data_IF_875681172640
#
_entry.id   IF_875681172640
#
_cell.length_a   1.000
_cell.length_b   1.000
_cell.length_c   1.000
_cell.angle_alpha   90.00
_cell.angle_beta   90.00
_cell.angle_gamma   90.00
#
_symmetry.space_group_name_H-M   'P 1'
#
loop_
_entity.id
_entity.type
_entity.pdbx_description
1 polymer ?
#
# COMPACT_ATOMS: atom_id res chain seq x y z
N UNK A 1 31.31 2.31 32.26
CA UNK A 1 30.18 1.87 32.89
C UNK A 1 29.02 2.28 32.20
N UNK A 2 29.11 3.80 32.31
CA UNK A 2 27.90 4.42 31.61
C UNK A 2 27.45 3.26 30.21
N UNK A 3 28.07 3.14 28.90
CA UNK A 3 27.53 3.00 27.99
C UNK A 3 27.21 1.34 27.81
N UNK A 4 28.06 1.02 29.01
CA UNK A 4 26.74 -0.77 29.26
C UNK A 4 25.51 -1.01 29.78
N UNK A 5 25.44 0.47 30.92
CA UNK A 5 24.44 0.91 31.44
C UNK A 5 22.90 0.96 30.46
N UNK A 6 23.85 1.83 29.55
CA UNK A 6 22.80 2.43 28.41
C UNK A 6 22.37 0.83 27.85
N UNK A 7 23.14 0.17 27.48
CA UNK A 7 23.01 -1.00 26.20
C UNK A 7 22.53 -2.27 26.89
N UNK A 8 21.23 -2.12 28.37
CA UNK A 8 21.18 -2.93 28.84
C UNK A 8 19.82 -2.31 29.31
N UNK A 9 19.96 -0.89 29.32
CA UNK A 9 18.83 -0.34 29.68
C UNK A 9 18.19 -0.22 31.22
N UNK A 10 19.93 -0.08 32.13
CA UNK A 10 19.79 -0.30 33.40
C UNK A 10 19.53 0.94 33.66
N UNK A 11 18.27 2.02 33.78
CA UNK A 11 17.70 3.04 34.22
C UNK A 11 18.42 3.62 35.53
N UNK A 12 18.52 2.34 36.64
CA UNK A 12 18.74 2.99 37.76
C UNK A 12 19.96 3.06 37.97
N UNK A 13 21.05 2.78 37.07
CA UNK A 13 22.17 2.84 37.14
C UNK A 13 22.99 4.12 36.01
N UNK A 14 21.89 4.70 35.36
CA UNK A 14 21.92 5.49 34.33
C UNK A 14 21.48 7.35 35.23
N UNK A 15 20.22 6.87 35.88
CA UNK A 15 19.86 7.91 36.86
C UNK A 15 21.04 7.85 38.05
N UNK A 16 21.41 6.88 38.19
CA UNK A 16 22.57 7.82 39.66
C UNK A 16 23.83 8.09 38.96
N UNK A 17 24.00 7.86 37.68
CA UNK A 17 25.18 8.62 37.24
C UNK A 17 25.42 10.20 36.47
N UNK A 18 24.04 10.20 36.12
CA UNK A 18 23.19 11.41 35.55
C UNK A 18 22.81 12.48 36.70
N UNK A 19 22.86 11.91 38.29
CA UNK A 19 22.21 12.64 39.41
C UNK A 19 24.05 12.87 39.97
N UNK A 20 24.67 12.26 39.65
CA UNK A 20 25.79 12.44 40.21
C UNK A 20 26.90 13.42 39.52
N UNK A 21 27.20 13.63 38.32
CA UNK A 21 27.44 14.44 37.67
C UNK A 21 26.47 15.70 37.51
N UNK A 22 28.11 16.01 38.37
CA UNK A 22 27.47 17.95 38.34
C UNK A 22 28.23 18.66 37.67
N UNK A 23 27.33 19.03 36.66
CA UNK A 23 28.23 18.90 34.99
C UNK A 23 28.51 20.63 34.68
N UNK A 24 29.52 20.94 35.69
CA UNK A 24 30.60 21.97 35.70
C UNK A 24 32.26 21.63 35.54
N UNK A 25 32.24 20.84 35.72
CA UNK A 25 33.70 19.68 36.04
C UNK A 25 33.99 18.54 35.51
N UNK A 26 33.56 18.62 34.39
CA UNK A 26 33.99 16.82 33.73
C UNK A 26 35.37 16.63 32.97
N UNK A 27 36.24 16.73 33.14
CA UNK A 27 37.45 16.66 31.45
C UNK A 27 37.97 14.90 31.62
N UNK A 28 36.89 14.05 32.49
CA UNK A 28 37.94 12.71 32.14
C UNK A 28 36.25 11.75 32.00
N UNK A 29 36.30 11.89 30.39
CA UNK A 29 36.50 9.97 30.00
C UNK A 29 36.64 9.99 28.88
N UNK A 30 37.68 8.97 28.62
CA UNK A 30 38.04 8.11 27.81
C UNK A 30 37.92 7.87 26.79
N UNK A 31 37.76 8.46 25.54
CA UNK A 31 37.68 7.77 24.12
C UNK A 31 36.75 6.54 24.15
N UNK A 32 35.72 6.60 23.38
CA UNK A 32 35.22 5.03 23.31
C UNK A 32 35.40 5.30 21.23
N UNK A 33 36.21 4.15 20.79
CA UNK A 33 36.14 3.61 19.31
C UNK A 33 34.24 3.03 19.55
N UNK A 34 33.96 3.49 18.84
CA UNK A 34 32.55 3.11 17.87
C UNK A 34 33.40 2.39 16.86
N UNK A 35 33.21 0.94 16.52
CA UNK A 35 33.36 0.02 15.04
C UNK A 35 32.49 0.49 14.37
N UNK A 36 32.84 0.99 13.26
CA UNK A 36 32.24 1.76 12.15
C UNK A 36 31.51 2.77 12.06
N UNK A 37 32.61 4.19 12.05
CA UNK A 37 32.14 5.38 11.47
C UNK A 37 30.47 5.82 11.18
N UNK A 38 30.17 7.17 12.01
CA UNK A 38 30.83 7.91 11.25
C UNK A 38 31.55 9.27 12.33
N UNK A 39 32.09 10.38 11.47
CA UNK A 39 33.56 10.92 11.71
C UNK A 39 33.57 12.00 12.65
N UNK A 40 34.25 11.89 14.17
CA UNK A 40 34.48 13.15 14.46
C UNK A 40 34.49 13.47 16.17
N UNK A 41 34.31 12.77 17.01
CA UNK A 41 34.08 13.25 18.47
C UNK A 41 35.88 12.86 19.22
N UNK A 42 36.74 13.93 19.61
CA UNK A 42 37.64 14.19 20.69
C UNK A 42 37.25 14.99 21.28
N UNK A 43 37.31 15.30 22.70
CA UNK A 43 36.93 16.46 23.77
C UNK A 43 35.48 16.58 23.86
N UNK A 44 35.18 15.47 24.98
CA UNK A 44 33.78 15.70 25.81
C UNK A 44 33.57 16.37 27.12
N UNK A 45 32.52 17.50 26.34
CA UNK A 45 31.88 18.18 27.91
C UNK A 45 30.76 17.26 28.01
N UNK A 46 30.17 17.94 28.79
CA UNK A 46 28.30 17.44 29.21
C UNK A 46 27.81 17.20 28.21
N UNK A 47 28.02 18.01 27.21
CA UNK A 47 26.69 18.12 25.78
C UNK A 47 27.04 16.37 25.27
N UNK A 48 28.25 15.98 25.11
CA UNK A 48 28.76 15.47 24.16
C UNK A 48 28.29 13.70 25.51
N UNK A 49 28.10 13.63 26.12
CA UNK A 49 27.81 12.77 27.19
C UNK A 49 26.26 12.36 27.26
N UNK A 50 25.69 13.04 27.31
CA UNK A 50 24.31 13.15 27.09
C UNK A 50 23.63 12.37 25.87
N UNK A 51 24.66 13.41 24.54
CA UNK A 51 24.64 12.84 23.51
C UNK A 51 24.69 11.42 23.09
N UNK A 52 25.77 10.79 23.57
CA UNK A 52 26.49 9.20 23.49
C UNK A 52 25.12 8.00 24.26
N UNK A 53 24.87 8.62 25.29
CA UNK A 53 24.20 8.11 26.08
C UNK A 53 22.36 7.97 25.46
N UNK A 54 21.89 9.11 24.87
CA UNK A 54 20.91 9.08 24.24
C UNK A 54 20.93 8.31 22.69
N UNK A 55 21.77 8.50 21.71
CA UNK A 55 22.30 7.75 20.65
C UNK A 55 22.36 6.18 21.13
N UNK A 56 22.59 5.54 22.05
CA UNK A 56 22.87 4.20 22.74
C UNK A 56 21.91 3.70 23.17
N UNK A 57 20.83 4.51 23.72
CA UNK A 57 19.85 3.90 24.31
C UNK A 57 18.57 4.24 22.88
N UNK A 58 18.50 5.14 22.15
CA UNK A 58 17.86 5.29 20.76
C UNK A 58 18.51 3.40 19.76
N UNK A 59 19.50 3.23 20.31
CA UNK A 59 20.28 2.46 19.10
C UNK A 59 19.61 0.72 19.58
N UNK A 60 19.47 0.61 21.04
CA UNK A 60 19.38 -0.69 21.49
C UNK A 60 17.98 -0.47 21.60
N UNK A 61 17.28 0.37 21.81
CA UNK A 61 15.55 0.41 21.71
C UNK A 61 15.27 0.41 22.86
N UNK A 62 15.49 1.14 24.33
CA UNK A 62 15.20 1.39 25.31
C UNK A 62 14.55 3.13 25.63
N UNK A 63 13.40 2.75 25.66
CA UNK A 63 12.48 3.85 25.56
C UNK A 63 12.13 4.48 26.98
N UNK A 64 12.77 3.56 27.89
CA UNK A 64 12.33 4.08 29.25
C UNK A 64 13.79 5.67 29.41
N UNK A 65 15.18 4.79 29.25
CA UNK A 65 16.14 5.71 28.96
C UNK A 65 15.95 6.83 28.07
N UNK A 66 15.36 7.13 27.14
CA UNK A 66 15.52 8.12 26.39
C UNK A 66 14.47 9.04 26.90
N UNK A 67 13.09 8.43 27.25
CA UNK A 67 12.26 9.14 28.04
C UNK A 67 13.28 10.12 29.13
N UNK A 68 14.10 9.77 30.14
CA UNK A 68 14.35 10.36 31.12
C UNK A 68 15.17 11.35 30.85
N UNK A 69 16.36 10.68 29.70
CA UNK A 69 16.91 11.71 28.93
C UNK A 69 16.52 12.68 28.10
N UNK A 70 15.03 13.02 28.12
CA UNK A 70 14.54 14.05 27.28
C UNK A 70 13.86 14.63 28.15
N UNK A 71 13.31 14.08 29.24
CA UNK A 71 12.80 14.49 30.29
C UNK A 71 13.95 15.54 31.38
N UNK A 72 15.29 15.23 31.45
CA UNK A 72 16.13 15.86 32.34
C UNK A 72 17.44 16.40 31.47
N UNK A 73 17.30 16.71 30.06
CA UNK A 73 17.98 17.44 29.71
C UNK A 73 17.47 18.45 28.93
N UNK A 74 18.20 19.55 28.69
CA UNK A 74 18.03 20.88 27.68
C UNK A 74 17.74 20.69 26.31
N UNK A 75 17.04 20.23 25.33
CA UNK A 75 16.51 20.01 23.97
C UNK A 75 17.49 20.42 22.88
N UNK A 76 18.08 21.44 23.41
CA UNK A 76 19.03 22.17 22.46
C UNK A 76 20.24 21.42 22.52
N UNK A 77 20.63 20.23 23.16
CA UNK A 77 21.91 19.90 23.48
C UNK A 77 21.88 18.67 22.64
N UNK A 78 20.71 17.80 22.39
CA UNK A 78 20.38 16.74 21.73
C UNK A 78 19.94 17.12 20.25
N UNK A 79 21.01 16.40 19.63
CA UNK A 79 20.89 16.26 18.12
C UNK A 79 20.07 15.34 18.08
N UNK A 80 18.54 15.92 18.03
CA UNK A 80 17.33 15.23 17.80
C UNK A 80 17.10 14.31 16.87
N UNK A 81 17.80 14.95 15.15
CA UNK A 81 17.56 14.58 14.15
C UNK A 81 18.55 12.75 13.84
N UNK A 82 19.81 13.27 14.63
CA UNK A 82 20.63 12.03 15.07
C UNK A 82 20.07 11.02 15.51
N UNK A 83 19.18 11.20 17.02
CA UNK A 83 18.00 10.56 17.29
C UNK A 83 17.42 9.26 17.10
N UNK A 84 16.44 10.36 16.21
CA UNK A 84 15.68 9.30 14.74
C UNK A 84 16.27 8.67 14.07
N UNK A 85 17.65 9.29 13.39
CA UNK A 85 18.08 8.43 12.15
C UNK A 85 18.26 7.00 13.08
N UNK A 86 19.24 7.01 14.06
CA UNK A 86 19.63 6.15 15.19
C UNK A 86 18.39 4.99 14.97
N UNK A 87 17.31 5.12 15.68
CA UNK A 87 16.24 4.41 15.62
C UNK A 87 15.22 3.97 14.32
N UNK A 88 15.62 4.39 13.47
CA UNK A 88 15.30 4.30 12.20
C UNK A 88 16.41 3.29 11.59
N UNK A 89 17.54 3.45 11.98
CA UNK A 89 18.60 2.74 10.90
C UNK A 89 18.41 1.55 12.33
N UNK A 90 18.43 1.38 13.76
CA UNK A 90 18.53 0.04 14.24
C UNK A 90 17.19 -0.80 13.48
N UNK A 91 15.97 -0.28 13.27
CA UNK A 91 14.25 -0.83 12.59
C UNK A 91 15.48 -1.68 11.07
N UNK A 92 15.61 -0.70 10.11
CA UNK A 92 16.65 -1.23 9.49
C UNK A 92 17.41 -2.68 9.38
N UNK A 93 18.12 -2.27 10.76
CA UNK A 93 19.36 -3.59 10.65
C UNK A 93 18.82 -4.96 10.98
N UNK A 94 17.42 -4.47 11.55
CA UNK A 94 16.58 -6.09 12.02
C UNK A 94 15.48 -6.44 10.81
N UNK A 95 15.08 -5.99 9.67
CA UNK A 95 14.42 -6.68 8.49
C UNK A 95 14.81 -8.23 7.76
N UNK A 96 16.03 -8.55 8.68
CA UNK A 96 16.72 -9.82 8.45
C UNK A 96 15.50 -11.18 9.28
N UNK A 97 15.44 -10.79 10.40
CA UNK A 97 14.32 -11.57 11.50
C UNK A 97 13.78 -12.08 11.57
N UNK A 98 12.96 -12.79 12.21
CA UNK A 98 11.81 -13.45 12.61
C UNK A 98 10.32 -12.18 13.17
N UNK A 99 10.94 -11.59 14.13
CA UNK A 99 10.91 -10.90 15.36
C UNK A 99 10.20 -9.34 14.42
N UNK A 100 10.49 -8.53 13.59
CA UNK A 100 10.46 -7.64 13.04
C UNK A 100 9.44 -6.52 13.38
N UNK A 101 8.01 -6.21 13.57
CA UNK A 101 7.09 -6.20 14.15
C UNK A 101 7.18 -5.67 15.57
N UNK A 102 6.90 -6.60 16.52
CA UNK A 102 7.15 -6.14 18.13
C UNK A 102 8.51 -5.13 18.04
N UNK A 103 9.72 -5.23 17.55
CA UNK A 103 10.50 -4.57 17.70
C UNK A 103 10.21 -3.16 17.04
N UNK A 104 9.37 -2.97 15.71
CA UNK A 104 9.19 -1.86 14.93
C UNK A 104 8.48 -1.16 15.67
N UNK A 105 7.34 -1.69 16.73
CA UNK A 105 6.17 -1.05 17.60
C UNK A 105 6.80 -0.41 18.96
N UNK A 106 8.42 -0.87 19.03
CA UNK A 106 8.84 -0.21 20.55
C UNK A 106 9.42 1.05 19.97
N UNK A 107 10.59 0.81 18.84
CA UNK A 107 11.28 2.29 17.96
C UNK A 107 10.05 3.22 17.62
N UNK A 108 9.43 3.01 16.90
CA UNK A 108 7.76 3.91 16.46
C UNK A 108 7.45 4.51 17.96
N UNK A 109 7.36 3.85 18.94
CA UNK A 109 6.69 4.64 20.24
C UNK A 109 8.38 5.67 20.76
N UNK A 110 9.04 5.35 20.47
CA UNK A 110 10.34 6.17 20.67
C UNK A 110 10.35 7.01 19.99
N UNK A 111 10.40 7.02 18.84
CA UNK A 111 10.60 7.74 17.68
C UNK A 111 9.26 8.75 17.61
N UNK A 112 8.47 8.67 18.15
CA UNK A 112 7.38 9.58 18.62
C UNK A 112 7.36 10.69 19.32
N UNK A 113 7.62 9.61 20.82
CA UNK A 113 8.02 10.40 22.13
C UNK A 113 9.19 11.54 21.95
N UNK A 114 10.40 10.85 20.97
CA UNK A 114 11.54 12.45 20.37
C UNK A 114 10.57 13.71 19.74
N UNK A 115 9.79 13.25 18.79
CA UNK A 115 9.43 14.11 17.73
C UNK A 115 8.35 14.69 18.92
N UNK A 116 7.77 14.11 19.80
CA UNK A 116 6.71 15.16 20.34
C UNK A 116 7.55 16.15 21.45
N UNK A 117 8.86 15.87 22.08
CA UNK A 117 9.75 16.39 22.59
C UNK A 117 10.60 17.49 21.82
N UNK A 118 10.52 17.59 20.37
CA UNK A 118 11.41 18.22 19.73
C UNK A 118 11.15 19.73 18.88
N UNK A 119 11.98 20.28 19.00
CA UNK A 119 11.49 21.77 18.28
C UNK A 119 11.57 21.75 16.51
N UNK A 120 9.81 21.38 16.13
CA UNK A 120 9.87 20.88 14.76
C UNK A 120 10.65 21.54 13.79
N UNK A 121 10.67 23.24 14.00
CA UNK A 121 11.49 24.10 12.95
C UNK A 121 13.21 23.31 12.66
N UNK A 122 13.37 22.58 13.40
CA UNK A 122 14.90 22.19 13.67
C UNK A 122 15.12 20.66 12.81
N UNK A 123 13.69 20.27 12.54
CA UNK A 123 13.87 18.96 11.64
C UNK A 123 13.49 18.96 10.05
N UNK A 124 14.09 17.88 9.52
CA UNK A 124 13.92 17.85 8.24
C UNK A 124 12.54 16.25 7.97
N UNK A 125 11.36 17.06 8.27
CA UNK A 125 9.94 16.48 8.52
C UNK A 125 9.96 16.02 7.32
N UNK A 126 10.29 15.76 6.39
CA UNK A 126 10.08 15.46 5.01
C UNK A 126 10.84 14.20 4.93
N UNK A 127 12.81 13.75 5.27
CA UNK A 127 13.09 12.78 5.94
C UNK A 127 12.19 11.80 6.30
N UNK A 128 12.40 12.43 7.55
CA UNK A 128 11.37 11.50 8.65
C UNK A 128 10.02 11.19 8.21
N UNK A 129 9.33 11.59 7.30
CA UNK A 129 8.25 11.21 7.04
C UNK A 129 8.85 10.38 5.85
N UNK A 130 9.42 10.50 4.83
CA UNK A 130 9.98 9.27 4.02
C UNK A 130 10.29 8.17 4.92
N UNK A 131 11.08 7.99 6.00
CA UNK A 131 11.46 6.88 6.60
C UNK A 131 10.46 6.23 7.69
N UNK A 132 9.14 7.45 8.10
CA UNK A 132 8.47 6.43 8.64
C UNK A 132 6.98 5.46 7.59
N UNK A 133 6.92 6.37 6.65
CA UNK A 133 6.34 5.38 5.34
C UNK A 133 7.00 4.38 5.10
N UNK A 134 8.08 4.19 5.02
CA UNK A 134 9.34 3.53 4.31
C UNK A 134 8.99 1.66 5.49
N UNK A 135 9.05 2.31 6.68
CA UNK A 135 8.75 1.49 8.03
C UNK A 135 7.74 1.14 8.42
N UNK A 136 6.80 1.46 8.17
CA UNK A 136 5.16 1.39 8.13
C UNK A 136 4.93 1.98 10.03
N UNK A 137 5.77 2.75 10.12
CA UNK A 137 5.71 3.20 11.76
C UNK A 137 4.19 4.63 11.15
N UNK A 138 3.40 3.69 11.43
CA UNK A 138 1.58 4.54 11.11
C UNK A 138 1.18 5.64 12.13
N UNK A 139 2.11 5.19 13.54
CA UNK A 139 1.91 6.55 14.89
C UNK A 139 2.63 7.56 14.39
N UNK A 140 3.92 7.33 13.78
CA UNK A 140 5.02 8.36 13.92
C UNK A 140 4.37 9.57 12.32
N UNK A 141 3.55 8.07 11.40
CA UNK A 141 3.07 8.92 10.25
C UNK A 141 1.90 10.04 10.94
N UNK A 142 0.91 9.44 11.59
CA UNK A 142 -0.41 10.08 12.48
C UNK A 142 0.05 11.56 12.89
N UNK A 143 1.31 11.34 14.09
CA UNK A 143 1.63 11.83 14.56
C UNK A 143 2.07 13.28 13.66
N UNK A 144 2.94 12.96 12.58
CA UNK A 144 3.59 13.95 11.64
C UNK A 144 2.14 15.17 10.66
N UNK A 145 1.51 13.69 10.80
CA UNK A 145 0.30 14.23 9.81
C UNK A 145 -0.96 15.58 10.67
N UNK A 146 -1.03 15.42 12.30
CA UNK A 146 -1.62 16.02 12.58
C UNK A 146 -0.74 17.12 13.39
N UNK A 147 0.63 17.31 13.13
CA UNK A 147 1.40 18.22 14.05
C UNK A 147 2.64 19.06 13.20
N UNK A 148 2.27 18.89 11.89
CA UNK A 148 2.92 19.60 11.34
C UNK A 148 2.15 19.85 9.74
N UNK A 149 3.10 21.01 9.06
CA UNK A 149 2.48 21.65 7.60
C UNK A 149 2.77 20.24 6.81
N UNK A 150 1.77 20.03 6.04
CA UNK A 150 1.92 19.03 4.85
C UNK A 150 2.35 19.38 3.74
N UNK A 151 2.48 21.12 3.64
CA UNK A 151 3.33 21.16 2.78
C UNK A 151 4.97 20.80 2.80
N UNK A 152 5.36 20.60 4.05
CA UNK A 152 6.86 20.19 4.41
C UNK A 152 7.06 19.05 4.86
N UNK A 153 6.10 18.16 4.56
CA UNK A 153 6.18 16.44 4.40
C UNK A 153 6.42 16.02 3.28
N UNK A 154 5.92 16.76 2.19
CA UNK A 154 6.69 16.17 0.72
C UNK A 154 5.56 14.78 0.17
N UNK A 155 4.62 14.60 1.13
CA UNK A 155 3.60 13.53 1.07
C UNK A 155 3.63 12.75 0.08
N UNK A 156 3.75 13.53 -1.14
CA UNK A 156 3.32 12.44 -2.44
C UNK A 156 4.89 11.48 -2.50
N UNK A 157 5.83 11.84 -1.96
CA UNK A 157 7.30 11.05 -2.17
C UNK A 157 7.53 10.05 -1.22
N UNK A 158 6.56 9.74 0.26
CA UNK A 158 6.66 9.30 0.93
C UNK A 158 5.65 8.47 1.12
N UNK A 159 4.65 8.47 0.56
CA UNK A 159 3.48 7.74 -0.58
C UNK A 159 3.65 6.88 -1.81
N UNK A 160 4.84 7.70 -2.76
CA UNK A 160 5.66 6.50 -3.54
C UNK A 160 6.50 5.39 -2.44
N UNK A 161 7.63 5.87 -1.75
CA UNK A 161 8.12 5.16 -0.74
C UNK A 161 7.94 4.10 -0.41
N UNK A 162 6.40 4.43 0.51
CA UNK A 162 5.69 3.28 0.86
C UNK A 162 4.96 2.20 -0.26
N UNK A 163 4.95 2.74 -1.61
CA UNK A 163 4.59 1.67 -2.42
C UNK A 163 5.61 0.85 -3.00
N UNK A 164 6.97 1.56 -3.17
CA UNK A 164 8.14 0.83 -3.58
C UNK A 164 8.98 -0.07 -2.42
N UNK A 165 8.14 -0.36 -1.45
CA UNK A 165 8.53 -1.58 -0.88
C UNK A 165 7.63 -2.68 -0.63
N UNK A 166 6.35 -2.42 -1.65
CA UNK A 166 6.06 -3.82 -1.96
C UNK A 166 7.03 -4.29 -3.70
N UNK A 167 8.03 -4.56 -3.22
CA UNK A 167 8.68 -5.43 -4.37
C UNK A 167 7.64 -6.17 -5.35
N UNK A 168 7.77 -6.08 -6.27
CA UNK A 168 7.26 -7.01 -7.58
C UNK A 168 7.96 -8.35 -7.33
N UNK A 169 9.03 -8.56 -6.18
CA UNK A 169 9.63 -9.88 -6.48
C UNK A 169 9.55 -10.78 -5.38
N UNK A 170 8.91 -11.10 -4.50
CA UNK A 170 9.09 -11.89 -3.34
C UNK A 170 7.59 -12.44 -3.14
N UNK A 171 6.85 -13.19 -3.53
CA UNK A 171 7.25 -14.74 -3.14
C UNK A 171 6.57 -15.37 -2.06
N UNK A 172 5.24 -16.12 -2.41
CA UNK A 172 4.67 -17.04 -1.53
C UNK A 172 4.59 -17.69 0.04
N UNK A 173 4.85 -16.20 0.87
CA UNK A 173 4.92 -16.06 2.24
C UNK A 173 4.05 -15.72 2.68
N UNK A 174 3.13 -16.15 3.94
CA UNK A 174 2.26 -15.48 4.28
C UNK A 174 2.40 -13.88 5.11
N UNK A 175 3.24 -13.81 5.41
CA UNK A 175 3.62 -11.99 6.14
C UNK A 175 3.18 -11.24 5.04
N UNK A 176 2.72 -11.79 3.48
CA UNK A 176 2.54 -10.27 2.38
C UNK A 176 1.33 -9.92 3.09
N UNK A 177 0.16 -10.45 3.72
CA UNK A 177 -1.25 -10.26 4.33
C UNK A 177 -0.93 -9.13 4.93
N UNK A 178 -0.18 -9.35 6.24
CA UNK A 178 -0.07 -8.44 7.44
C UNK A 178 0.70 -7.12 7.04
N UNK A 179 1.41 -7.16 5.79
CA UNK A 179 2.37 -5.96 4.68
C UNK A 179 1.86 -5.24 4.49
N UNK A 180 0.65 -5.83 3.51
CA UNK A 180 -0.37 -5.32 2.75
C UNK A 180 -1.64 -4.47 3.87
N UNK A 181 -1.75 -5.39 4.73
CA UNK A 181 -2.77 -4.53 5.45
C UNK A 181 -2.02 -2.92 6.00
N UNK A 182 -1.40 -2.99 6.78
CA UNK A 182 -0.53 -2.03 7.22
C UNK A 182 -0.51 -0.59 6.11
N UNK A 183 0.09 -0.99 4.83
CA UNK A 183 -0.06 -0.27 4.00
C UNK A 183 -1.11 0.53 3.41
N UNK A 184 -2.28 -0.65 3.35
CA UNK A 184 -3.63 -0.44 3.27
C UNK A 184 -4.29 1.02 4.17
N UNK A 185 -3.52 0.50 5.52
CA UNK A 185 -3.90 1.61 6.49
C UNK A 185 -3.28 3.18 6.22
N UNK A 186 -1.91 2.76 5.68
CA UNK A 186 -1.42 4.20 5.57
C UNK A 186 -1.93 4.94 5.04
N UNK A 187 -2.33 4.09 3.50
CA UNK A 187 -2.72 4.78 2.23
C UNK A 187 -4.54 5.70 2.94
N UNK A 188 -5.10 4.91 4.07
CA UNK A 188 -6.33 5.19 4.58
C UNK A 188 -5.89 6.46 5.03
N UNK A 189 -5.07 6.31 5.49
CA UNK A 189 -4.58 7.60 7.27
C UNK A 189 -4.43 8.98 6.03
N UNK A 190 -3.45 8.59 5.12
CA UNK A 190 -3.02 10.01 4.12
C UNK A 190 -4.20 10.73 3.97
N UNK A 191 -5.22 9.85 3.17
CA UNK A 191 -6.78 10.43 2.21
C UNK A 191 -7.62 10.94 2.89
N UNK A 192 -7.23 10.41 4.64
CA UNK A 192 -8.18 11.09 5.54
C UNK A 192 -7.84 12.42 6.10
N UNK A 193 -6.43 12.77 5.78
CA UNK A 193 -5.89 13.48 6.46
C UNK A 193 -5.20 14.81 5.89
N UNK A 194 -4.55 14.58 4.45
CA UNK A 194 -4.17 15.40 3.83
C UNK A 194 -5.35 15.81 2.84
N UNK A 195 -5.40 17.27 2.49
CA UNK A 195 -5.80 17.88 1.17
C UNK A 195 -5.29 17.23 0.01
N UNK A 196 -5.85 16.85 -1.03
CA UNK A 196 -6.16 15.75 -1.91
C UNK A 196 -5.48 16.66 -3.03
N UNK A 197 -5.72 17.71 -3.28
CA UNK A 197 -5.09 19.06 -4.01
C UNK A 197 -3.51 18.88 -3.83
N UNK A 198 -2.82 17.82 -2.47
CA UNK A 198 -1.62 17.44 -2.41
C UNK A 198 -0.78 16.28 -2.97
N UNK A 199 -1.88 15.78 -3.66
CA UNK A 199 -1.45 14.63 -3.97
C UNK A 199 -2.40 14.36 -5.20
N UNK A 200 -0.84 12.98 -6.20
CA UNK A 200 -1.24 12.69 -7.26
C UNK A 200 -2.28 11.63 -7.35
N UNK A 201 -3.51 12.00 -6.95
CA UNK A 201 -4.58 11.16 -6.93
C UNK A 201 -5.02 10.16 -7.82
N UNK A 202 -4.32 10.00 -9.15
CA UNK A 202 -4.37 9.29 -10.10
C UNK A 202 -2.93 8.29 -10.30
N UNK A 203 -2.04 8.38 -9.49
CA UNK A 203 -0.98 7.39 -9.31
C UNK A 203 -1.96 6.98 -7.63
N UNK A 204 -1.83 7.25 -7.25
CA UNK A 204 -2.86 6.58 -5.87
C UNK A 204 -3.29 5.12 -6.60
N UNK A 205 -4.51 5.79 -7.12
CA UNK A 205 -5.93 4.99 -7.67
C UNK A 205 -5.69 3.91 -8.33
N UNK A 206 -3.98 4.47 -9.48
CA UNK A 206 -3.98 3.48 -10.27
C UNK A 206 -2.93 1.96 -9.59
N UNK A 207 -1.98 2.47 -8.35
CA UNK A 207 -1.44 1.64 -7.80
C UNK A 207 -2.31 0.90 -6.21
N UNK A 208 -3.55 0.98 -6.06
CA UNK A 208 -4.36 1.05 -5.33
C UNK A 208 -5.38 -0.18 -6.51
N UNK A 209 -5.45 -0.19 -7.39
CA UNK A 209 -5.79 -0.97 -8.36
C UNK A 209 -4.74 -1.84 -8.62
N UNK A 210 -3.92 -1.67 -9.11
CA UNK A 210 -2.81 -2.73 -9.50
C UNK A 210 -2.57 -3.58 -8.25
N UNK A 211 -2.25 -2.88 -6.84
CA UNK A 211 -2.10 -3.86 -5.72
C UNK A 211 -3.23 -4.79 -4.81
N UNK A 212 -5.29 -3.75 -5.49
CA UNK A 212 -5.94 -4.76 -5.00
C UNK A 212 -6.62 -4.13 -3.57
N UNK A 213 -6.24 -2.79 -3.58
CA UNK A 213 -6.58 -2.16 -1.98
C UNK A 213 -7.75 -1.53 -2.44
N UNK A 214 -8.80 -2.61 -2.12
CA UNK A 214 -10.38 -2.35 -2.34
C UNK A 214 -10.78 -1.01 -1.59
N UNK A 215 -10.17 -0.86 0.12
CA UNK A 215 -10.89 0.55 0.63
C UNK A 215 -10.27 2.07 0.55
N UNK A 216 -9.06 1.46 -0.06
CA UNK A 216 -8.01 2.46 -0.73
C UNK A 216 -8.72 3.24 -1.98
N UNK A 217 -9.64 2.34 -2.78
CA UNK A 217 -10.15 2.60 -3.97
C UNK A 217 -11.67 3.10 -3.57
N UNK A 218 -12.09 2.13 -2.62
CA UNK A 218 -13.64 2.92 -2.00
C UNK A 218 -13.49 4.04 -1.58
N UNK A 219 -12.15 4.72 -0.88
CA UNK A 219 -12.18 5.99 -0.19
C UNK A 219 -12.25 7.38 -1.46
N UNK A 220 -11.15 6.66 -2.09
CA UNK A 220 -10.70 7.39 -3.23
C UNK A 220 -12.43 8.08 -3.98
N UNK A 221 -13.27 6.91 -4.33
CA UNK A 221 -14.31 7.01 -5.35
C UNK A 221 -15.33 7.64 -4.62
N UNK A 222 -15.46 7.73 -2.83
CA UNK A 222 -16.30 8.27 -1.87
C UNK A 222 -15.65 10.14 -1.69
N UNK A 223 -14.61 9.92 -1.98
CA UNK A 223 -14.17 11.35 -1.37
C UNK A 223 -13.78 12.19 -2.24
N UNK A 224 -13.52 11.44 -3.60
CA UNK A 224 -12.48 12.53 -4.82
C UNK A 224 -13.65 12.95 -5.70
N UNK A 225 -13.33 13.84 -6.36
CA UNK A 225 -13.77 14.14 -7.77
C UNK A 225 -13.68 13.16 -8.63
N UNK A 226 -14.46 12.34 -9.44
CA UNK A 226 -13.71 11.34 -10.29
C UNK A 226 -12.90 12.08 -11.89
N UNK A 227 -13.48 13.00 -12.41
CA UNK A 227 -12.69 14.02 -13.06
C UNK A 227 -11.33 13.79 -12.75
N UNK A 228 -10.57 14.41 -11.63
CA UNK A 228 -9.41 14.04 -11.36
C UNK A 228 -8.71 12.61 -11.32
N UNK A 229 -9.16 11.62 -11.52
CA UNK A 229 -9.03 10.29 -11.70
C UNK A 229 -8.63 9.80 -13.25
N UNK A 230 -7.88 8.76 -13.66
CA UNK A 230 -7.85 8.03 -14.67
C UNK A 230 -8.39 6.91 -15.38
N UNK A 231 -9.80 6.80 -14.63
CA UNK A 231 -10.61 5.55 -14.30
C UNK A 231 -10.44 4.69 -15.08
N UNK A 232 -10.66 4.84 -16.27
CA UNK A 232 -10.40 3.89 -17.80
C UNK A 232 -8.87 3.17 -17.75
N UNK A 233 -7.67 3.76 -17.02
CA UNK A 233 -6.22 3.51 -17.04
C UNK A 233 -6.42 2.53 -15.76
N UNK A 234 -7.11 2.62 -14.68
CA UNK A 234 -7.11 2.30 -13.51
C UNK A 234 -7.72 0.92 -13.36
N UNK A 235 -9.06 0.78 -14.51
CA UNK A 235 -9.95 -0.28 -14.69
C UNK A 235 -8.92 -1.56 -15.49
N UNK A 236 -7.99 -0.63 -16.63
CA UNK A 236 -6.78 -1.51 -17.63
C UNK A 236 -6.11 -1.96 -16.75
N UNK A 237 -5.36 -1.29 -15.32
CA UNK A 237 -4.62 -1.91 -14.82
C UNK A 237 -5.12 -3.26 -13.94
N UNK A 238 -6.19 -2.92 -13.22
CA UNK A 238 -6.97 -3.68 -12.51
C UNK A 238 -6.85 -4.96 -13.40
N UNK A 239 -7.20 -5.54 -15.11
CA UNK A 239 -7.35 -6.16 -15.77
C UNK A 239 -5.77 -6.65 -16.19
N UNK A 240 -5.12 -6.18 -16.48
CA UNK A 240 -3.81 -6.58 -16.95
C UNK A 240 -2.99 -7.12 -15.09
N UNK A 241 -3.25 -6.37 -14.22
CA UNK A 241 -2.78 -7.16 -12.54
C UNK A 241 -3.15 -8.61 -12.50
N UNK A 242 -4.43 -9.30 -13.45
CA UNK A 242 -5.36 -10.57 -13.27
C UNK A 242 -4.55 -11.62 -13.83
N UNK A 243 -3.20 -11.13 -14.48
CA UNK A 243 -2.08 -11.55 -15.28
C UNK A 243 -0.81 -11.66 -14.12
N UNK A 244 -0.69 -11.22 -13.53
CA UNK A 244 0.25 -11.30 -12.48
C UNK A 244 0.74 -12.22 -11.42
N UNK A 245 1.27 -13.26 -11.61
CA UNK A 245 1.43 -14.36 -11.11
C UNK A 245 0.28 -15.02 -10.20
N UNK A 246 0.50 -16.35 -10.28
CA UNK A 246 -0.94 -17.81 -9.28
C UNK A 246 -1.71 -17.82 -10.46
N UNK A 247 -2.90 -18.70 -9.96
CA UNK A 247 -3.99 -19.11 -10.33
C UNK A 247 -4.62 -17.80 -11.05
N UNK A 248 -4.96 -18.00 -12.29
CA UNK A 248 -5.98 -16.63 -13.36
C UNK A 248 -7.07 -16.82 -12.40
N UNK A 249 -7.51 -18.02 -12.13
CA UNK A 249 -9.45 -17.90 -11.53
C UNK A 249 -9.19 -17.09 -10.08
N UNK A 250 -8.25 -17.39 -9.07
CA UNK A 250 -7.99 -16.70 -7.77
C UNK A 250 -7.89 -15.32 -7.83
N UNK A 251 -6.87 -14.90 -8.65
CA UNK A 251 -6.86 -13.40 -9.12
C UNK A 251 -7.42 -12.75 -9.67
N UNK A 252 -8.33 -12.85 -10.57
CA UNK A 252 -10.17 -13.12 -11.05
C UNK A 252 -10.84 -12.75 -9.84
N UNK A 253 -10.67 -13.21 -8.86
CA UNK A 253 -12.02 -13.75 -7.74
C UNK A 253 -11.80 -12.30 -6.76
N UNK A 254 -10.05 -12.08 -6.80
CA UNK A 254 -9.85 -10.85 -6.28
C UNK A 254 -9.86 -9.79 -6.34
N UNK A 255 -9.94 -9.79 -8.29
CA UNK A 255 -10.04 -7.92 -8.65
C UNK A 255 -11.49 -8.05 -9.29
N UNK A 256 -12.12 -8.87 -9.30
CA UNK A 256 -14.49 -8.63 -9.62
C UNK A 256 -14.48 -7.06 -8.77
N UNK A 257 -14.21 -7.72 -7.50
CA UNK A 257 -15.08 -6.66 -6.52
C UNK A 257 -14.75 -4.64 -6.79
N UNK A 258 -13.31 -4.93 -7.25
CA UNK A 258 -12.78 -4.04 -7.58
C UNK A 258 -13.41 -3.24 -8.89
N UNK A 259 -13.49 -3.58 -9.75
CA UNK A 259 -13.91 -3.19 -11.08
C UNK A 259 -15.33 -2.84 -10.91
N UNK A 260 -15.84 -4.07 -10.09
CA UNK A 260 -17.80 -4.05 -9.90
C UNK A 260 -18.20 -2.46 -8.89
N UNK A 261 -17.17 -2.32 -8.21
CA UNK A 261 -16.69 -1.20 -7.30
C UNK A 261 -17.12 0.27 -8.10
N UNK A 262 -15.93 0.65 -8.78
CA UNK A 262 -15.78 1.07 -10.35
C UNK A 262 -17.01 1.73 -10.84
N UNK A 263 -17.31 0.51 -11.80
CA UNK A 263 -18.19 0.59 -12.50
C UNK A 263 -20.12 0.96 -11.60
N UNK A 264 -20.21 0.67 -10.10
CA UNK A 264 -21.12 0.63 -9.31
C UNK A 264 -21.03 2.73 -9.04
N UNK A 265 -20.17 3.24 -8.92
CA UNK A 265 -20.17 4.41 -8.02
C UNK A 265 -19.23 5.50 -9.24
N UNK A 266 -18.66 5.37 -10.61
CA UNK A 266 -18.46 6.21 -11.16
C UNK A 266 -19.83 6.41 -12.26
N UNK A 267 -20.00 7.73 -12.83
CA UNK A 267 -20.50 8.01 -13.90
C UNK A 267 -19.97 7.28 -15.21
N UNK A 268 -21.00 6.81 -15.89
CA UNK A 268 -20.42 5.24 -16.99
C UNK A 268 -19.98 6.95 -18.23
N UNK A 269 -20.26 7.87 -18.08
CA UNK A 269 -20.14 8.84 -18.98
C UNK A 269 -18.34 8.62 -19.36
N UNK A 270 -17.57 8.89 -17.43
CA UNK A 270 -16.17 8.66 -17.90
C UNK A 270 -15.38 7.69 -18.30
N UNK A 271 -16.47 6.48 -18.53
CA UNK A 271 -15.78 4.94 -18.96
C UNK A 271 -16.18 4.21 -19.81
N UNK A 272 -15.12 3.73 -20.68
CA UNK A 272 -15.50 3.39 -21.82
C UNK A 272 -15.80 1.85 -21.64
N UNK A 273 -17.27 1.78 -21.44
CA UNK A 273 -18.14 0.64 -20.97
C UNK A 273 -18.05 -0.53 -22.21
N UNK A 274 -18.00 -0.39 -22.92
CA UNK A 274 -17.70 -1.09 -24.24
C UNK A 274 -16.76 -2.24 -24.28
N UNK A 275 -15.35 -1.15 -24.10
CA UNK A 275 -13.93 -1.96 -24.08
C UNK A 275 -14.24 -2.52 -22.02
N UNK A 276 -14.32 -2.43 -21.62
CA UNK A 276 -14.97 -3.38 -20.22
C UNK A 276 -15.43 -4.40 -20.23
N UNK A 277 -16.45 -4.36 -20.97
CA UNK A 277 -17.50 -5.20 -21.34
C UNK A 277 -16.51 -6.42 -22.41
N UNK A 278 -15.79 -5.80 -23.16
CA UNK A 278 -15.25 -6.86 -23.57
C UNK A 278 -14.00 -7.57 -23.51
N UNK A 279 -13.38 -6.69 -22.27
CA UNK A 279 -12.35 -7.59 -21.28
C UNK A 279 -13.10 -8.28 -20.51
N UNK A 280 -14.25 -7.80 -19.77
CA UNK A 280 -14.86 -9.07 -19.38
C UNK A 280 -14.92 -10.10 -19.58
N UNK A 281 -15.26 -10.13 -20.88
CA UNK A 281 -15.93 -11.36 -21.32
C UNK A 281 -15.00 -11.90 -21.96
N UNK A 282 -14.00 -11.47 -21.78
CA UNK A 282 -12.54 -11.91 -22.58
C UNK A 282 -11.55 -12.49 -21.55
N UNK A 283 -11.85 -12.24 -20.56
CA UNK A 283 -11.68 -12.98 -19.39
C UNK A 283 -12.18 -13.62 -18.85
N UNK A 284 -13.54 -13.83 -19.03
CA UNK A 284 -14.33 -15.13 -18.02
C UNK A 284 -14.81 -14.39 -16.67
N UNK A 285 -14.91 -13.43 -16.93
CA UNK A 285 -15.49 -12.07 -15.93
C UNK A 285 -16.51 -11.75 -15.33
N UNK A 286 -17.28 -13.36 -14.74
CA UNK A 286 -19.01 -13.11 -15.24
C UNK A 286 -19.55 -12.29 -14.25
N UNK A 287 -19.12 -12.29 -13.08
CA UNK A 287 -19.44 -11.03 -12.17
C UNK A 287 -19.27 -9.37 -12.55
N UNK A 288 -18.19 -9.26 -13.27
CA UNK A 288 -18.29 -7.85 -14.05
C UNK A 288 -19.34 -8.22 -14.88
N UNK A 289 -19.54 -8.77 -16.33
CA UNK A 289 -20.20 -8.69 -16.61
C UNK A 289 -21.55 -9.12 -16.07
N UNK A 290 -22.19 -9.51 -15.40
CA UNK A 290 -23.49 -9.21 -14.62
C UNK A 290 -23.48 -8.09 -14.00
N UNK A 291 -22.43 -7.24 -13.84
CA UNK A 291 -22.74 -6.10 -12.81
C UNK A 291 -23.06 -5.11 -13.80
N UNK A 292 -21.77 -5.29 -14.86
CA UNK A 292 -22.63 -4.22 -16.39
C UNK A 292 -23.74 -4.30 -16.99
N UNK A 293 -24.29 -5.91 -17.14
CA UNK A 293 -25.35 -5.90 -17.78
C UNK A 293 -26.53 -5.56 -16.65
N UNK A 294 -26.64 -5.56 -15.49
CA UNK A 294 -27.42 -5.20 -14.49
C UNK A 294 -27.70 -3.65 -14.35
N UNK A 295 -26.13 -3.05 -14.65
CA UNK A 295 -26.17 -1.02 -13.98
C UNK A 295 -25.96 -0.35 -15.23
N UNK A 296 -26.43 -1.02 -16.50
CA UNK A 296 -25.73 -0.05 -17.60
C UNK A 296 -26.77 -0.66 -18.61
N UNK A 297 -26.88 0.83 -19.67
CA UNK A 297 -28.02 0.23 -20.32
C UNK A 297 -27.35 -0.17 -21.89
N UNK A 298 -27.77 -1.30 -22.31
CA UNK A 298 -27.13 -2.35 -23.02
C UNK A 298 -27.01 -1.86 -24.07
N UNK A 299 -27.14 -0.70 -24.64
CA UNK A 299 -26.92 0.16 -25.58
C UNK A 299 -25.01 0.78 -25.88
N UNK A 300 -25.15 0.81 -24.43
CA UNK A 300 -23.51 1.57 -24.06
C UNK A 300 -22.20 0.70 -24.24
N UNK A 301 -22.78 -0.88 -24.07
CA UNK A 301 -22.18 -2.51 -23.60
C UNK A 301 -21.16 -2.61 -25.25
N UNK A 302 -22.35 -2.62 -26.27
CA UNK A 302 -21.75 -3.41 -28.04
C UNK A 302 -21.75 -4.66 -27.56
N UNK A 303 -23.31 -5.13 -27.24
CA UNK A 303 -23.52 -6.81 -27.10
C UNK A 303 -23.07 -7.67 -27.85
N UNK A 304 -22.84 -7.45 -28.77
CA UNK A 304 -22.44 -8.62 -30.21
C UNK A 304 -20.93 -8.53 -30.41
N UNK A 305 -19.82 -7.60 -30.15
CA UNK A 305 -19.10 -7.22 -30.06
C UNK A 305 -18.41 -8.32 -28.66
N UNK A 306 -18.98 -8.16 -27.19
CA UNK A 306 -18.65 -8.76 -26.16
C UNK A 306 -19.16 -10.28 -26.41
N UNK A 307 -20.02 -10.99 -26.97
CA UNK A 307 -19.94 -11.61 -27.53
C UNK A 307 -19.02 -12.61 -28.56
N UNK A 308 -18.44 -11.78 -29.47
CA UNK A 308 -17.41 -12.47 -30.25
C UNK A 308 -16.28 -12.37 -29.12
N UNK A 309 -16.10 -11.08 -27.99
CA UNK A 309 -14.77 -11.02 -27.36
C UNK A 309 -14.52 -12.19 -26.63
N UNK A 310 -15.60 -12.65 -26.10
CA UNK A 310 -15.95 -13.99 -25.04
C UNK A 310 -15.66 -15.67 -25.85
N UNK A 311 -16.08 -15.37 -27.04
CA UNK A 311 -15.17 -16.39 -28.21
C UNK A 311 -14.02 -16.52 -28.46
N UNK A 312 -13.22 -15.25 -28.00
CA UNK A 312 -11.42 -15.09 -28.03
C UNK A 312 -10.68 -15.65 -27.45
N UNK A 313 -10.31 -16.80 -28.04
CA UNK A 313 -9.29 -17.70 -27.02
C UNK A 313 -8.24 -17.00 -26.60
N UNK A 314 -8.03 -17.18 -25.36
CA UNK A 314 -6.37 -17.33 -24.65
C UNK A 314 -5.22 -17.89 -25.93
N UNK A 315 -4.99 -17.50 -26.56
CA UNK A 315 -4.06 -19.16 -27.51
C UNK A 315 -2.82 -19.08 -26.70
N UNK A 316 -2.44 -18.67 -26.20
CA UNK A 316 -0.90 -18.68 -25.11
C UNK A 316 -1.41 -19.71 -23.87
N UNK A 317 -2.50 -19.90 -23.51
CA UNK A 317 -2.37 -20.36 -22.14
C UNK A 317 -3.42 -21.49 -21.73
N UNK A 318 -2.94 -22.42 -21.33
CA UNK A 318 -3.71 -23.68 -20.81
C UNK A 318 -3.89 -24.85 -21.86
N UNK A 319 -5.07 -25.33 -21.66
CA UNK A 319 -5.34 -26.04 -22.54
C UNK A 319 -6.78 -25.67 -23.02
N UNK A 320 -6.79 -26.05 -24.81
CA UNK A 320 -7.71 -25.18 -25.46
C UNK A 320 -9.35 -25.42 -25.05
N UNK A 321 -9.31 -26.99 -25.10
CA UNK A 321 -10.55 -27.52 -24.67
C UNK A 321 -11.39 -26.80 -23.67
N UNK A 322 -10.36 -27.16 -22.26
CA UNK A 322 -11.10 -26.50 -21.02
C UNK A 322 -11.21 -24.55 -21.40
N UNK A 323 -10.31 -24.01 -21.94
CA UNK A 323 -10.67 -22.89 -22.29
C UNK A 323 -11.77 -22.16 -22.83
N UNK A 324 -12.07 -23.47 -23.88
CA UNK A 324 -13.50 -23.03 -24.61
C UNK A 324 -15.01 -23.52 -24.12
N UNK A 325 -14.64 -24.43 -22.73
CA UNK A 325 -15.35 -24.79 -21.69
C UNK A 325 -15.89 -23.34 -20.96
N UNK A 326 -15.01 -22.80 -20.41
CA UNK A 326 -14.82 -21.60 -19.38
C UNK A 326 -15.72 -20.14 -20.40
N UNK A 327 -15.65 -20.30 -21.59
CA UNK A 327 -16.40 -19.07 -22.27
C UNK A 327 -17.74 -19.56 -22.20
N UNK A 328 -18.04 -20.40 -21.97
CA UNK A 328 -19.93 -21.20 -21.95
C UNK A 328 -20.39 -20.15 -21.67
N UNK A 329 -20.61 -20.11 -19.85
CA UNK A 329 -21.05 -19.46 -18.93
C UNK A 329 -21.59 -17.90 -19.17
N UNK A 330 -20.15 -17.64 -19.32
CA UNK A 330 -20.31 -15.56 -20.02
C UNK A 330 -21.60 -15.43 -21.36
N UNK A 331 -21.62 -16.14 -22.27
CA UNK A 331 -22.07 -16.07 -23.27
C UNK A 331 -23.29 -16.55 -23.03
N UNK A 332 -23.75 -17.60 -22.31
CA UNK A 332 -25.29 -18.23 -21.71
C UNK A 332 -25.66 -16.72 -20.80
N UNK A 333 -25.10 -16.44 -20.06
CA UNK A 333 -25.53 -15.19 -19.39
C UNK A 333 -25.93 -14.07 -20.17
N UNK A 334 -24.82 -13.76 -20.81
CA UNK A 334 -25.79 -12.68 -21.94
C UNK A 334 -26.70 -12.76 -22.62
N UNK A 335 -27.21 -13.87 -23.30
CA UNK A 335 -27.89 -14.29 -24.32
C UNK A 335 -29.19 -14.12 -23.31
N UNK A 336 -29.36 -14.59 -21.76
CA UNK A 336 -29.51 -14.78 -21.03
C UNK A 336 -30.76 -13.24 -20.30
N UNK A 337 -29.72 -12.48 -20.39
CA UNK A 337 -29.94 -11.02 -19.95
C UNK A 337 -30.41 -10.05 -21.00
N UNK A 338 -29.97 -10.09 -21.97
CA UNK A 338 -30.04 -9.13 -22.75
C UNK A 338 -31.49 -9.20 -23.51
N UNK A 339 -32.15 -8.67 -24.32
CA UNK A 339 -32.96 -8.62 -25.74
C UNK A 339 -31.86 -9.03 -27.24
N UNK A 340 -32.88 -10.05 -27.71
CA UNK A 340 -32.33 -10.65 -28.54
C UNK A 340 -32.23 -10.24 -30.10
N UNK A 341 -33.51 -9.25 -30.08
CA UNK A 341 -33.53 -8.34 -31.56
C UNK A 341 -32.59 -7.56 -32.25
N UNK A 342 -31.24 -7.25 -31.35
CA UNK A 342 -30.40 -6.70 -31.21
C UNK A 342 -29.13 -7.39 -32.09
N UNK A 343 -29.18 -8.74 -31.76
CA UNK A 343 -28.38 -10.00 -32.04
C UNK A 343 -28.06 -10.56 -33.39
N UNK A 344 -27.49 -10.99 -33.83
CA UNK A 344 -26.89 -11.91 -34.84
C UNK A 344 -26.52 -13.45 -34.33
N UNK A 345 -28.12 -13.85 -33.66
CA UNK A 345 -28.01 -15.19 -33.42
C UNK A 345 -28.14 -15.98 -34.22
N UNK A 346 -27.94 -15.95 -35.21
CA UNK A 346 -27.10 -17.46 -36.44
C UNK A 346 -25.77 -17.00 -36.22
N UNK A 347 -25.14 -15.97 -36.21
CA UNK A 347 -24.13 -16.02 -35.89
C UNK A 347 -23.03 -16.39 -34.69
N UNK A 348 -24.01 -15.87 -33.94
CA UNK A 348 -24.21 -16.90 -32.30
C UNK A 348 -24.05 -18.17 -32.49
N UNK A 349 -24.88 -18.84 -32.85
CA UNK A 349 -25.31 -20.57 -32.90
C UNK A 349 -24.05 -20.81 -34.21
N UNK A 350 -23.62 -20.41 -35.21
CA UNK A 350 -22.56 -20.76 -35.81
C UNK A 350 -20.88 -20.56 -35.52
N UNK A 351 -20.87 -20.01 -34.37
CA UNK A 351 -19.91 -19.73 -33.11
C UNK A 351 -19.97 -20.69 -32.11
N UNK A 352 -20.90 -20.89 -31.61
CA UNK A 352 -21.33 -22.02 -30.53
C UNK A 352 -21.22 -23.69 -31.11
N UNK A 353 -21.73 -23.88 -32.16
CA UNK A 353 -21.31 -24.67 -32.88
C UNK A 353 -19.88 -24.91 -33.22
N UNK A 354 -18.87 -24.38 -33.62
CA UNK A 354 -17.90 -24.27 -33.63
C UNK A 354 -16.80 -24.57 -32.60
N UNK A 355 -17.68 -23.99 -31.23
CA UNK A 355 -16.37 -24.37 -30.27
C UNK A 355 -16.96 -25.42 -29.44
N UNK A 356 -18.34 -25.91 -29.58
CA UNK A 356 -19.26 -27.20 -28.94
C UNK A 356 -19.74 -26.70 -27.71
N UNK A 357 -20.23 -25.26 -27.77
CA UNK A 357 -20.61 -24.80 -26.66
C UNK A 357 -22.45 -25.37 -26.72
N UNK A 358 -22.60 -26.71 -26.38
CA UNK A 358 -24.20 -27.26 -26.36
C UNK A 358 -25.37 -27.03 -25.21
N UNK A 359 -24.45 -25.88 -24.35
CA UNK A 359 -25.35 -25.12 -23.48
C UNK A 359 -26.34 -24.17 -24.08
N UNK A 360 -25.20 -23.15 -24.93
CA UNK A 360 -25.72 -21.91 -25.84
C UNK A 360 -26.10 -22.41 -26.75
N UNK A 361 -26.39 -23.33 -27.68
CA UNK A 361 -26.78 -24.25 -28.28
C UNK A 361 -28.28 -24.40 -28.21
N UNK A 362 -28.38 -24.98 -27.46
CA UNK A 362 -29.44 -25.73 -26.59
C UNK A 362 -30.51 -24.25 -26.00
N UNK A 363 -30.01 -23.57 -25.40
CA UNK A 363 -30.66 -22.19 -25.05
C UNK A 363 -31.20 -21.51 -26.02
N UNK A 364 -30.46 -21.37 -27.42
CA UNK A 364 -30.76 -20.84 -28.47
C UNK A 364 -31.76 -21.18 -29.32
N UNK A 365 -31.69 -22.84 -29.25
CA UNK A 365 -33.09 -23.65 -30.06
C UNK A 365 -34.00 -23.24 -28.93
N UNK A 366 -34.20 -23.61 -27.77
CA UNK A 366 -35.24 -23.35 -26.74
C UNK A 366 -35.73 -21.92 -26.58
N UNK A 367 -35.08 -20.70 -27.29
CA UNK A 367 -35.37 -19.19 -26.83
C UNK A 367 -35.97 -18.72 -28.19
N UNK A 368 -35.44 -19.44 -29.13
CA UNK A 368 -35.33 -18.82 -30.49
C UNK A 368 -35.99 -20.09 -31.56
N UNK A 369 -37.28 -20.64 -31.15
CA UNK A 369 -38.10 -21.33 -32.64
C UNK A 369 -38.34 -20.49 -33.78
N UNK A 370 -37.66 -21.45 -34.51
CA UNK A 370 -37.61 -20.95 -35.83
C UNK A 370 -39.15 -20.09 -36.50
#
# INVERSE_FOLDING_TARGET
MMNKACSYGCLDVVTFILDKIDLQECDMIESINIVSNPPCLNDMNHDSIVLEIMYKACCCGYLDVVTFVLENTDHKKIDIMTAVYIAYSSINEMYDEDDIYEETEKYESMIKLILEKADHDLLDLKEIMNKACRFDCLDVVTFLLENSDHEKLHIMKAVNIAYSSISDEDDDDGDIYEKREKKEQLFKLILEKVDHDLLDLKEIMNKACRYNYLDVVTCLLENTDHEKLDLMEDVNTAYSSLWYRGDIDEQREKKEPLIKLIIKKVDHDLLDLKEIMNKACRYDCLDVVTCLLENTEHEKLDIMEAVNSAYNLLLDRGDIDEQRKKKEPVIKLILEKVDHDSLDLKEIMNKACLYDHLDVVTFLLEKCPS
#
